data_IF_917728652986
#
_entry.id   IF_917728652986
#
_cell.length_a   1.000
_cell.length_b   1.000
_cell.length_c   1.000
_cell.angle_alpha   90.00
_cell.angle_beta   90.00
_cell.angle_gamma   90.00
#
_symmetry.space_group_name_H-M   'P 1'
#
loop_
_entity.id
_entity.type
_entity.pdbx_description
1 polymer ?
#
# COMPACT_ATOMS: atom_id res chain seq x y z
N UNK A 1 -4.95 14.90 17.97
CA UNK A 1 -4.17 13.30 17.98
C UNK A 1 -3.29 12.83 16.31
N UNK A 2 -2.32 12.22 16.97
CA UNK A 2 -1.35 12.22 15.59
C UNK A 2 -1.53 11.00 15.38
N UNK A 3 -1.72 10.85 13.95
CA UNK A 3 -2.35 9.32 13.44
C UNK A 3 -0.88 8.80 12.70
N UNK A 4 0.06 7.21 12.67
CA UNK A 4 1.10 7.17 12.31
C UNK A 4 0.67 6.98 10.55
N UNK A 5 1.64 7.78 10.12
CA UNK A 5 1.52 7.53 8.62
C UNK A 5 2.32 6.95 8.28
N UNK A 6 1.93 5.88 7.05
CA UNK A 6 3.13 4.72 6.43
C UNK A 6 3.06 4.70 5.02
N UNK A 7 3.92 4.12 4.52
CA UNK A 7 4.16 2.87 3.48
C UNK A 7 3.66 2.05 2.86
N UNK A 8 2.66 1.63 2.06
CA UNK A 8 2.53 -0.29 2.58
C UNK A 8 2.53 -0.42 0.36
N UNK A 9 3.91 -0.42 0.23
CA UNK A 9 4.09 -1.02 -1.04
C UNK A 9 3.08 -2.13 -1.92
N UNK A 10 2.22 -1.62 -2.05
CA UNK A 10 1.22 -3.66 -2.22
C UNK A 10 0.59 -3.38 -3.45
N UNK A 11 1.13 -2.90 -4.40
CA UNK A 11 0.57 -2.73 -5.65
C UNK A 11 0.60 -3.76 -6.44
N UNK A 12 0.18 -4.03 -7.86
CA UNK A 12 0.47 -4.85 -8.84
C UNK A 12 1.09 -3.96 -9.48
N UNK A 13 1.95 -4.47 -10.50
CA UNK A 13 3.12 -3.88 -11.54
C UNK A 13 4.70 -4.13 -11.54
N UNK A 14 4.93 -2.91 -12.10
CA UNK A 14 6.70 -2.86 -11.85
C UNK A 14 6.95 -2.78 -10.11
N UNK A 15 7.93 -3.69 -10.19
CA UNK A 15 8.48 -3.28 -8.87
C UNK A 15 9.73 -2.13 -8.96
N UNK A 16 9.36 -1.52 -7.68
CA UNK A 16 10.63 -0.07 -7.45
C UNK A 16 12.21 -0.59 -7.19
N UNK A 17 13.30 0.27 -7.53
CA UNK A 17 14.83 -0.51 -7.43
C UNK A 17 14.39 0.39 -6.00
N UNK A 18 15.46 -0.50 -5.30
CA UNK A 18 16.08 -0.27 -4.09
C UNK A 18 16.60 1.33 -3.60
N UNK A 19 16.76 2.21 -4.70
CA UNK A 19 17.07 3.52 -4.67
C UNK A 19 16.30 4.25 -5.05
N UNK A 20 14.78 3.69 -5.50
CA UNK A 20 13.37 4.51 -5.16
C UNK A 20 12.97 4.65 -3.88
N UNK A 21 12.91 3.35 -3.96
CA UNK A 21 12.66 2.96 -2.10
C UNK A 21 13.09 3.68 -1.03
N UNK A 22 14.45 3.77 -1.23
CA UNK A 22 15.35 5.09 -0.35
C UNK A 22 14.77 6.22 -0.54
N UNK A 23 14.46 6.61 -1.62
CA UNK A 23 14.86 8.28 -1.55
C UNK A 23 13.22 8.42 -1.34
N UNK A 24 12.17 7.62 -1.12
CA UNK A 24 10.56 7.93 -1.23
C UNK A 24 10.93 7.60 0.57
N UNK A 25 11.44 6.94 1.45
CA UNK A 25 11.36 7.01 2.41
C UNK A 25 12.19 8.35 3.12
N UNK A 26 12.78 8.46 3.33
CA UNK A 26 13.84 10.08 2.86
C UNK A 26 13.10 11.31 2.60
N UNK A 27 12.06 11.09 1.50
CA UNK A 27 11.36 12.27 1.44
C UNK A 27 10.27 12.32 2.43
N UNK A 28 9.79 11.19 2.70
CA UNK A 28 8.52 10.87 3.54
C UNK A 28 8.93 10.98 5.26
N UNK A 29 9.99 10.62 5.68
CA UNK A 29 10.04 10.74 7.09
C UNK A 29 10.30 11.34 7.72
N UNK A 30 10.58 13.06 7.47
CA UNK A 30 10.50 14.39 8.06
C UNK A 30 8.72 14.85 7.77
N UNK A 31 7.91 14.03 7.15
CA UNK A 31 6.31 14.61 7.17
C UNK A 31 5.94 13.62 7.97
N UNK A 32 6.35 12.64 9.13
CA UNK A 32 6.00 12.01 10.02
C UNK A 32 5.25 10.05 9.58
N UNK A 33 6.16 10.01 8.69
CA UNK A 33 5.22 8.94 8.07
C UNK A 33 6.82 8.02 8.59
N UNK A 34 6.04 6.77 9.55
CA UNK A 34 6.92 6.07 10.65
C UNK A 34 6.95 4.43 10.40
N UNK A 35 6.74 4.01 9.15
CA UNK A 35 6.49 2.71 8.45
C UNK A 35 6.59 2.40 7.37
N UNK A 36 7.34 1.53 6.93
CA UNK A 36 7.06 1.25 5.62
C UNK A 36 6.93 -0.50 5.54
N UNK A 37 6.20 -0.80 4.99
CA UNK A 37 5.38 -2.17 4.82
C UNK A 37 5.74 -2.59 3.43
N UNK A 38 6.63 -3.51 3.25
CA UNK A 38 7.80 -4.27 1.63
C UNK A 38 6.42 -5.65 1.53
N UNK A 39 5.28 -5.35 0.66
CA UNK A 39 4.21 -5.88 -0.23
C UNK A 39 4.38 -6.10 -1.40
N UNK A 40 5.26 -5.82 -2.18
CA UNK A 40 4.63 -6.10 -3.68
C UNK A 40 4.21 -7.12 -4.16
N UNK A 41 2.86 -6.98 -4.90
CA UNK A 41 2.33 -8.05 -5.37
C UNK A 41 3.40 -9.02 -6.11
N UNK A 42 4.25 -8.44 -7.35
CA UNK A 42 5.11 -9.36 -7.97
C UNK A 42 6.42 -9.67 -7.68
N UNK A 43 6.92 -9.74 -6.08
CA UNK A 43 7.71 -10.16 -5.42
C UNK A 43 6.80 -11.46 -4.77
N UNK A 44 7.15 -12.59 -6.06
CA UNK A 44 6.81 -14.26 -5.76
C UNK A 44 6.84 -15.14 -4.61
N UNK A 45 8.35 -14.81 -4.26
CA UNK A 45 8.74 -15.28 -2.94
C UNK A 45 7.85 -14.12 -1.64
N UNK A 46 6.97 -13.30 -1.63
CA UNK A 46 6.35 -13.25 -0.63
C UNK A 46 4.85 -13.72 -0.89
N UNK A 47 4.34 -14.17 -1.99
CA UNK A 47 3.10 -14.53 -2.44
C UNK A 47 3.14 -16.26 -3.41
N UNK A 48 2.91 -16.10 -4.59
CA UNK A 48 3.09 -17.63 -4.71
C UNK A 48 4.19 -18.49 -4.63
N UNK A 49 5.02 -18.27 -4.41
CA UNK A 49 6.33 -18.98 -4.03
C UNK A 49 7.20 -18.72 -2.33
N UNK A 50 5.72 -18.45 -1.81
CA UNK A 50 5.79 -18.28 -0.11
C UNK A 50 6.96 -19.26 0.59
N UNK A 51 6.83 -20.19 -0.09
CA UNK A 51 6.87 -21.24 0.28
C UNK A 51 9.00 -21.48 0.02
N UNK A 52 9.35 -20.97 -0.57
CA UNK A 52 10.42 -20.76 -1.31
C UNK A 52 11.34 -19.51 -0.83
N UNK A 53 12.82 -19.74 -0.14
CA UNK A 53 13.69 -18.22 0.40
C UNK A 53 13.93 -17.57 -0.69
N UNK A 54 13.98 -16.13 -0.24
CA UNK A 54 14.36 -15.45 -1.54
C UNK A 54 15.62 -15.71 -1.90
N UNK A 55 15.80 -15.52 -2.90
CA UNK A 55 17.82 -15.59 -3.25
C UNK A 55 18.08 -14.89 -2.54
N UNK A 56 19.47 -15.15 -2.13
CA UNK A 56 20.41 -14.70 -1.51
C UNK A 56 21.18 -12.84 -1.64
N UNK A 57 20.94 -12.40 -3.34
CA UNK A 57 21.50 -11.09 -3.26
C UNK A 57 19.99 -10.63 -2.86
N UNK A 58 18.71 -10.97 -3.06
CA UNK A 58 17.33 -10.30 -2.71
C UNK A 58 16.95 -10.30 -1.27
N UNK A 59 17.46 -11.29 -0.49
CA UNK A 59 17.60 -11.38 1.13
C UNK A 59 18.26 -10.24 1.62
N UNK A 60 19.64 -10.02 1.05
CA UNK A 60 20.46 -9.13 1.58
C UNK A 60 20.09 -7.49 1.59
N UNK A 61 19.63 -7.51 0.30
CA UNK A 61 19.38 -5.87 -0.33
C UNK A 61 17.87 -5.67 0.90
N UNK A 62 17.03 -6.60 0.74
CA UNK A 62 15.94 -6.20 2.04
C UNK A 62 16.44 -6.23 3.51
N UNK A 63 17.88 -6.76 4.11
CA UNK A 63 18.08 -6.73 5.27
C UNK A 63 19.26 -5.06 5.45
N UNK A 64 19.35 -4.92 4.06
CA UNK A 64 19.68 -3.48 3.87
C UNK A 64 18.92 -2.59 3.91
N UNK A 65 18.13 -2.64 3.11
CA UNK A 65 17.04 -1.53 3.34
C UNK A 65 16.38 -1.43 4.80
N UNK A 66 16.02 -2.51 5.25
CA UNK A 66 15.94 -2.72 6.83
C UNK A 66 16.08 -1.94 7.44
N UNK A 67 17.76 -1.68 7.50
CA UNK A 67 18.53 -1.49 8.50
C UNK A 67 18.80 0.29 8.20
N UNK A 68 18.70 0.57 6.84
CA UNK A 68 18.03 2.02 6.32
C UNK A 68 17.11 2.66 7.18
N UNK A 69 15.72 2.07 6.61
CA UNK A 69 14.62 2.41 7.35
C UNK A 69 15.31 2.66 9.01
N UNK A 70 15.45 2.22 9.73
CA UNK A 70 15.60 1.93 11.14
C UNK A 70 16.74 3.49 11.23
N UNK A 71 17.37 3.49 10.33
CA UNK A 71 18.68 4.89 10.57
C UNK A 71 17.32 5.89 10.49
N UNK A 72 16.63 6.11 9.46
CA UNK A 72 15.97 6.89 9.26
C UNK A 72 14.92 7.18 9.93
N UNK A 73 14.53 6.45 11.38
CA UNK A 73 13.33 6.35 12.12
C UNK A 73 12.35 5.51 11.50
N UNK A 74 12.30 5.25 10.59
CA UNK A 74 10.95 4.39 9.68
C UNK A 74 11.21 3.16 10.53
N UNK A 75 9.60 2.93 11.06
CA UNK A 75 9.89 0.94 11.50
C UNK A 75 9.63 0.10 9.42
N UNK A 76 10.71 -0.55 9.53
CA UNK A 76 10.11 -2.14 8.06
C UNK A 76 9.73 -2.85 8.63
N UNK A 77 8.66 -2.76 7.66
CA UNK A 77 7.48 -4.43 7.64
C UNK A 77 8.09 -5.23 6.63
N UNK A 78 7.42 -6.28 6.74
CA UNK A 78 7.08 -7.16 5.43
C UNK A 78 5.52 -7.68 5.65
N UNK A 79 5.33 -7.52 4.36
CA UNK A 79 3.51 -8.16 4.37
C UNK A 79 3.59 -9.73 3.42
N UNK A 80 3.69 -10.87 4.17
CA UNK A 80 3.77 -12.00 3.61
C UNK A 80 2.49 -12.18 3.44
N UNK A 81 1.91 -13.14 1.83
CA UNK A 81 0.64 -13.82 1.26
C UNK A 81 0.69 -14.69 1.27
N UNK A 82 0.96 -15.44 2.66
CA UNK A 82 0.91 -17.43 2.08
C UNK A 82 -0.40 -17.94 1.23
N UNK A 83 -0.35 -17.76 -0.23
CA UNK A 83 -1.08 -18.03 -0.85
C UNK A 83 -1.82 -18.72 -0.85
N UNK A 84 -2.73 -18.96 -0.60
CA UNK A 84 -4.29 -20.43 -0.70
C UNK A 84 -3.71 -21.07 0.82
N UNK A 85 -2.97 -20.56 1.73
CA UNK A 85 -2.50 -21.43 2.96
C UNK A 85 -3.63 -21.69 3.91
N UNK A 86 -5.01 -20.89 3.76
CA UNK A 86 -6.06 -21.30 4.71
C UNK A 86 -6.94 -22.26 4.31
N UNK A 87 -6.25 -22.31 2.94
CA UNK A 87 -7.50 -24.04 2.00
C UNK A 87 -6.75 -25.16 2.27
N UNK A 88 -5.37 -24.76 2.85
CA UNK A 88 -4.70 -26.51 3.29
C UNK A 88 -3.60 -26.06 4.28
N UNK A 89 -3.73 -25.88 5.75
CA UNK A 89 -2.92 -25.56 6.89
C UNK A 89 -2.41 -26.64 7.44
N UNK A 90 -1.88 -27.85 7.08
CA UNK A 90 -1.09 -28.76 7.38
C UNK A 90 0.29 -29.00 8.03
N UNK A 91 0.97 -29.90 7.89
CA UNK A 91 1.87 -30.13 8.94
C UNK A 91 3.42 -29.52 7.48
N UNK A 92 3.20 -29.72 6.55
CA UNK A 92 4.07 -29.28 5.29
C UNK A 92 3.82 -27.30 4.99
N UNK A 93 2.72 -27.25 5.10
CA UNK A 93 2.76 -25.83 5.23
C UNK A 93 3.06 -24.97 6.38
N UNK A 94 2.64 -25.72 7.57
CA UNK A 94 3.46 -25.22 8.67
C UNK A 94 5.00 -25.26 8.72
N UNK A 95 5.52 -26.27 8.36
CA UNK A 95 6.67 -26.32 8.10
C UNK A 95 7.55 -25.36 7.19
N UNK A 96 6.99 -25.73 6.47
CA UNK A 96 7.38 -24.06 5.19
C UNK A 96 7.21 -22.81 5.54
N UNK A 97 6.10 -22.04 6.53
CA UNK A 97 5.81 -21.27 7.34
C UNK A 97 6.80 -20.77 8.09
N UNK A 98 7.08 -21.87 9.09
CA UNK A 98 8.34 -21.75 9.69
C UNK A 98 9.47 -21.16 9.60
N UNK A 99 10.11 -21.81 8.85
CA UNK A 99 11.52 -21.58 7.65
C UNK A 99 11.48 -20.26 6.83
N UNK A 100 10.00 -19.71 6.49
CA UNK A 100 9.76 -18.39 6.26
C UNK A 100 10.02 -17.59 7.24
N UNK A 101 9.29 -17.53 8.49
CA UNK A 101 9.62 -16.64 9.62
C UNK A 101 10.48 -16.56 9.75
N UNK A 102 11.52 -17.54 10.48
CA UNK A 102 12.91 -17.51 10.72
C UNK A 102 14.03 -16.70 9.25
N UNK A 103 13.56 -16.72 8.44
CA UNK A 103 13.78 -15.76 7.33
C UNK A 103 13.82 -14.56 7.36
N UNK A 104 12.29 -14.50 7.37
CA UNK A 104 12.03 -13.32 7.98
C UNK A 104 13.06 -12.06 9.02
N UNK A 105 12.99 -13.17 10.02
CA UNK A 105 13.69 -12.52 11.30
C UNK A 105 15.08 -12.13 11.34
N UNK A 106 15.55 -13.12 9.83
CA UNK A 106 17.15 -12.48 10.22
C UNK A 106 17.08 -11.64 8.69
N UNK A 107 16.35 -11.07 8.31
CA UNK A 107 16.15 -10.16 7.44
C UNK A 107 16.17 -8.94 8.67
N UNK A 108 15.74 -9.31 9.45
CA UNK A 108 15.59 -8.32 11.12
C UNK A 108 14.27 -6.96 10.48
N UNK A 109 13.00 -7.32 10.36
CA UNK A 109 11.93 -6.76 10.60
C UNK A 109 11.17 -6.36 11.29
N UNK A 110 10.91 -5.24 11.63
CA UNK A 110 10.01 -4.62 12.62
C UNK A 110 8.93 -4.95 12.70
N UNK A 111 8.08 -5.30 11.53
CA UNK A 111 6.69 -5.27 11.59
C UNK A 111 6.52 -6.62 10.63
N UNK A 112 5.35 -7.26 10.80
CA UNK A 112 5.17 -8.89 9.49
C UNK A 112 3.71 -8.57 9.59
N UNK A 113 3.16 -8.19 8.34
CA UNK A 113 1.96 -8.25 8.37
C UNK A 113 1.74 -9.76 7.86
N UNK A 114 0.40 -10.90 7.80
CA UNK A 114 0.25 -12.08 7.33
C UNK A 114 -1.29 -11.10 6.57
N UNK A 115 -1.16 -11.15 4.98
CA UNK A 115 -2.07 -11.30 3.75
C UNK A 115 -3.06 -11.68 3.09
N UNK A 116 -4.23 -12.01 3.40
CA UNK A 116 -5.19 -12.86 3.03
C UNK A 116 -6.14 -12.10 1.56
N UNK A 117 -5.62 -11.16 1.19
CA UNK A 117 -5.98 -10.15 0.16
C UNK A 117 -5.98 -11.28 -1.14
N UNK A 118 -7.19 -11.06 -2.30
CA UNK A 118 -6.63 -11.08 -3.40
C UNK A 118 -6.57 -12.45 -3.56
N UNK A 119 -7.32 -13.52 -2.79
CA UNK A 119 -7.33 -14.82 -3.04
C UNK A 119 -9.13 -15.66 -2.94
N UNK A 120 -9.65 -16.61 -3.77
CA UNK A 120 -10.99 -17.12 -3.90
C UNK A 120 -10.71 -18.10 -2.21
N UNK A 121 -11.73 -17.93 -1.82
CA UNK A 121 -12.17 -18.93 -0.39
C UNK A 121 -13.69 -19.76 -0.68
N UNK A 122 -13.43 -20.83 -0.59
CA UNK A 122 -14.87 -21.64 -0.31
C UNK A 122 -14.64 -22.07 1.17
N UNK A 123 -13.31 -22.15 2.15
CA UNK A 123 -13.22 -22.17 3.47
C UNK A 123 -15.08 -22.03 4.65
N UNK A 124 -15.12 -22.75 5.48
CA UNK A 124 -16.29 -22.47 5.76
C UNK A 124 -16.26 -21.99 6.85
N UNK A 125 -15.31 -21.75 7.88
CA UNK A 125 -14.90 -20.96 8.71
C UNK A 125 -13.66 -20.19 8.84
N UNK A 126 -13.47 -19.46 7.60
CA UNK A 126 -12.62 -18.64 7.16
C UNK A 126 -11.94 -17.51 8.26
N UNK A 127 -12.98 -16.69 8.90
CA UNK A 127 -12.26 -16.49 9.91
C UNK A 127 -11.78 -16.81 11.10
N UNK A 128 -11.95 -18.03 11.50
CA UNK A 128 -11.78 -18.80 12.36
C UNK A 128 -9.97 -19.57 11.68
N UNK A 129 -10.07 -20.02 10.75
CA UNK A 129 -8.70 -20.66 9.90
C UNK A 129 -8.12 -19.63 10.10
N UNK A 130 -8.10 -18.22 9.69
CA UNK A 130 -7.31 -17.00 9.00
C UNK A 130 -6.38 -16.64 10.48
N UNK A 131 -7.60 -16.50 11.74
CA UNK A 131 -7.40 -16.39 12.70
C UNK A 131 -6.57 -17.76 13.49
N UNK A 132 -6.36 -18.86 13.69
CA UNK A 132 -5.51 -19.74 13.92
C UNK A 132 -4.27 -19.52 13.37
N UNK A 133 -3.84 -18.97 11.95
CA UNK A 133 -2.99 -19.32 11.25
C UNK A 133 -1.93 -17.72 11.69
N UNK A 134 -2.54 -16.72 12.27
CA UNK A 134 -2.50 -15.46 12.78
C UNK A 134 -1.96 -15.81 14.22
N UNK A 135 -2.58 -16.31 14.54
CA UNK A 135 -1.77 -16.88 16.08
C UNK A 135 -0.86 -18.19 16.12
N UNK A 136 -0.66 -18.72 15.14
CA UNK A 136 0.56 -19.84 14.65
C UNK A 136 1.58 -19.11 14.57
N UNK A 137 1.32 -18.10 13.99
CA UNK A 137 2.58 -17.18 13.13
C UNK A 137 3.13 -16.68 14.87
N UNK A 138 2.28 -15.76 15.42
CA UNK A 138 2.45 -15.25 16.62
C UNK A 138 3.71 -15.68 17.17
N UNK A 139 2.99 -17.15 17.89
CA UNK A 139 3.52 -17.74 18.90
C UNK A 139 4.83 -18.47 18.77
N UNK A 140 5.45 -17.72 17.35
CA UNK A 140 6.42 -18.62 16.93
C UNK A 140 7.40 -17.61 16.07
N UNK A 141 7.34 -16.04 16.41
CA UNK A 141 8.13 -14.85 15.80
C UNK A 141 8.04 -14.02 17.54
N UNK A 142 9.34 -13.45 17.27
CA UNK A 142 9.91 -12.54 17.98
C UNK A 142 9.61 -11.32 17.30
N UNK A 143 9.05 -11.19 15.69
CA UNK A 143 8.68 -9.62 15.61
C UNK A 143 7.72 -8.91 16.43
N UNK A 144 7.65 -7.67 16.31
CA UNK A 144 7.27 -6.79 17.23
C UNK A 144 5.87 -6.68 17.24
N UNK A 145 5.25 -6.51 15.89
CA UNK A 145 4.32 -5.87 15.47
C UNK A 145 4.02 -6.56 14.38
N UNK A 146 2.51 -7.38 14.47
CA UNK A 146 1.48 -7.62 13.74
C UNK A 146 0.56 -7.54 13.07
N UNK A 147 0.50 -7.97 11.83
CA UNK A 147 -1.26 -7.11 11.00
C UNK A 147 -2.10 -8.29 10.58
N UNK A 148 -2.53 -8.29 10.40
CA UNK A 148 -3.87 -8.90 9.14
C UNK A 148 -4.12 -8.09 8.16
N UNK A 149 -3.91 -8.54 7.05
CA UNK A 149 -4.79 -8.06 6.01
C UNK A 149 -6.16 -9.45 5.94
N UNK A 150 -7.49 -9.03 6.15
CA UNK A 150 -8.64 -10.04 5.86
C UNK A 150 -8.81 -10.43 4.75
N UNK A 151 -9.15 -11.68 4.16
CA UNK A 151 -9.73 -11.74 2.77
C UNK A 151 -11.00 -10.87 2.77
N UNK A 152 -12.13 -10.31 3.34
CA UNK A 152 -12.47 -9.16 3.21
C UNK A 152 -12.27 -7.56 4.32
N UNK A 153 -11.68 -7.14 3.37
CA UNK A 153 -10.87 -5.74 3.99
C UNK A 153 -11.82 -4.15 3.48
N UNK A 154 -13.01 -4.56 3.21
CA UNK A 154 -13.46 -3.67 2.65
C UNK A 154 -15.18 -4.38 2.74
N UNK A 155 -16.11 -2.72 2.49
CA UNK A 155 -17.44 -3.39 2.60
C UNK A 155 -17.76 -3.31 0.92
N UNK A 156 -16.70 -3.37 0.05
CA UNK A 156 -16.85 -3.13 -1.48
C UNK A 156 -17.59 -4.27 -1.96
N UNK A 157 -18.91 -5.18 -2.08
CA UNK A 157 -19.71 -6.00 -3.10
C UNK A 157 -18.34 -6.88 -4.45
N UNK A 158 -17.66 -5.98 -4.94
CA UNK A 158 -16.62 -6.51 -5.34
C UNK A 158 -16.02 -8.01 -4.75
N UNK A 159 -15.53 -7.67 -3.92
CA UNK A 159 -14.72 -8.69 -2.82
C UNK A 159 -15.50 -10.09 -3.17
N UNK A 160 -17.16 -10.32 -2.86
CA UNK A 160 -17.79 -11.08 -2.81
C UNK A 160 -17.89 -11.28 -4.10
N UNK A 161 -17.72 -11.00 -5.56
CA UNK A 161 -18.07 -11.36 -6.54
C UNK A 161 -16.64 -11.90 -7.06
N UNK A 162 -15.49 -11.73 -6.74
CA UNK A 162 -14.03 -11.87 -6.93
C UNK A 162 -13.32 -13.49 -6.06
N UNK A 163 -14.04 -12.99 -4.73
CA UNK A 163 -13.28 -14.10 -4.14
C UNK A 163 -14.46 -15.17 -3.31
N UNK A 164 -15.86 -14.94 -3.39
CA UNK A 164 -16.90 -15.42 -2.86
C UNK A 164 -17.46 -15.18 -1.98
N UNK A 165 -18.70 -15.58 -1.63
CA UNK A 165 -19.68 -14.83 -0.82
C UNK A 165 -19.25 -15.00 0.12
N UNK A 166 -18.97 -13.55 1.02
CA UNK A 166 -18.67 -13.20 2.37
C UNK A 166 -19.21 -13.93 3.44
N UNK A 167 -18.98 -14.72 4.78
CA UNK A 167 -19.96 -14.81 5.58
C UNK A 167 -20.59 -13.91 6.59
N UNK A 168 -21.61 -14.07 6.42
CA UNK A 168 -22.56 -12.86 7.30
C UNK A 168 -21.96 -11.94 8.23
N UNK A 169 -20.96 -12.78 9.04
CA UNK A 169 -20.22 -12.54 10.92
C UNK A 169 -19.22 -13.00 10.08
N UNK A 170 -18.25 -12.53 9.18
CA UNK A 170 -17.07 -12.22 9.14
C UNK A 170 -16.29 -11.62 10.17
N UNK A 171 -16.49 -9.96 10.00
CA UNK A 171 -15.50 -9.00 10.40
C UNK A 171 -16.23 -9.28 12.12
N UNK A 172 -17.09 -9.58 12.47
CA UNK A 172 -17.23 -10.01 14.14
C UNK A 172 -16.66 -11.11 14.57
N UNK A 173 -16.61 -11.93 13.69
CA UNK A 173 -16.10 -13.13 14.19
C UNK A 173 -14.22 -12.89 14.64
N UNK A 174 -13.80 -12.54 13.06
CA UNK A 174 -12.12 -12.05 13.10
C UNK A 174 -12.25 -11.20 14.58
N UNK A 175 -12.72 -10.35 14.55
CA UNK A 175 -12.75 -9.61 15.56
C UNK A 175 -12.92 -9.89 17.17
N UNK A 176 -13.40 -10.81 17.26
CA UNK A 176 -13.46 -11.58 18.81
C UNK A 176 -13.05 -12.40 18.92
N UNK A 177 -12.40 -13.55 17.70
CA UNK A 177 -11.21 -14.20 17.81
C UNK A 177 -9.93 -14.15 17.71
N UNK A 178 -10.00 -12.99 17.11
CA UNK A 178 -8.12 -12.65 16.88
C UNK A 178 -7.50 -11.75 17.74
N UNK A 179 -6.05 -12.29 18.22
CA UNK A 179 -5.53 -11.65 19.87
C UNK A 179 -5.86 -10.26 19.54
N UNK A 180 -6.02 -8.93 20.33
CA UNK A 180 -6.33 -7.83 20.48
C UNK A 180 -4.61 -6.83 20.17
N UNK A 181 -3.83 -7.44 20.09
CA UNK A 181 -1.97 -6.86 19.73
C UNK A 181 -2.25 -6.86 18.50
N UNK A 182 -3.09 -7.95 17.53
CA UNK A 182 -2.69 -8.21 16.15
C UNK A 182 -3.67 -6.76 15.23
N UNK A 183 -2.68 -5.63 14.63
CA UNK A 183 -3.85 -4.87 13.59
C UNK A 183 -4.81 -5.33 12.72
N UNK A 184 -5.67 -4.88 12.22
CA UNK A 184 -6.20 -4.95 11.00
C UNK A 184 -6.35 -4.05 10.00
N UNK A 185 -5.96 -4.35 8.59
CA UNK A 185 -5.77 -3.30 7.80
C UNK A 185 -7.63 -3.29 7.85
N UNK A 186 -7.64 -1.82 6.79
CA UNK A 186 -9.07 -2.17 6.38
C UNK A 186 -8.93 -1.35 4.91
N UNK A 187 -9.96 -1.24 4.28
CA UNK A 187 -9.25 -0.27 2.70
C UNK A 187 -10.51 0.77 3.05
N UNK A 188 -11.93 0.52 3.74
CA UNK A 188 -12.89 1.57 3.81
C UNK A 188 -14.36 0.74 2.94
N UNK A 189 -15.11 1.94 2.42
CA UNK A 189 -16.57 1.37 1.76
C UNK A 189 -15.92 1.06 0.75
N UNK A 190 -15.30 1.07 -0.12
CA UNK A 190 -14.73 0.65 -1.59
C UNK A 190 -13.23 0.34 -1.79
N UNK A 191 -12.80 -1.01 -2.21
CA UNK A 191 -11.47 -1.48 -2.53
C UNK A 191 -10.46 0.04 -2.68
N UNK A 192 -11.20 0.77 -3.81
CA UNK A 192 -10.38 2.20 -3.57
C UNK A 192 -11.32 3.04 -3.20
N UNK A 193 -11.18 3.46 -1.87
CA UNK A 193 -12.36 4.05 -1.40
C UNK A 193 -12.52 6.02 -2.03
N UNK A 194 -13.61 6.60 -2.33
CA UNK A 194 -13.72 7.32 -2.29
C UNK A 194 -13.32 8.74 -1.81
N UNK A 195 -14.04 7.85 -0.12
CA UNK A 195 -14.07 8.79 1.08
C UNK A 195 -13.88 7.92 2.41
N UNK A 196 -13.26 8.09 3.15
CA UNK A 196 -13.57 7.64 4.37
C UNK A 196 -13.80 8.45 6.32
N UNK A 197 -15.16 8.37 6.29
CA UNK A 197 -15.89 8.59 7.16
C UNK A 197 -15.09 9.05 8.52
N UNK A 198 -15.56 9.12 9.81
CA UNK A 198 -14.69 8.73 11.28
C UNK A 198 -15.71 7.86 11.59
N UNK A 199 -17.49 8.11 10.98
CA UNK A 199 -18.47 7.48 11.37
C UNK A 199 -18.78 5.79 11.01
N UNK A 200 -17.58 5.35 9.69
CA UNK A 200 -17.86 4.63 9.23
C UNK A 200 -16.54 3.55 10.10
N UNK A 201 -14.97 4.40 9.98
CA UNK A 201 -14.43 3.63 10.67
C UNK A 201 -14.47 3.53 12.43
N UNK A 202 -15.75 4.14 13.44
CA UNK A 202 -16.19 3.62 14.15
C UNK A 202 -16.70 2.89 14.45
N UNK A 203 -17.88 2.60 12.92
CA UNK A 203 -18.62 1.55 12.98
C UNK A 203 -17.85 0.14 12.90
N UNK A 204 -16.75 0.20 11.68
CA UNK A 204 -15.61 -0.87 11.47
C UNK A 204 -14.67 -1.28 12.80
N UNK A 205 -14.43 -0.21 14.01
CA UNK A 205 -14.12 -0.23 14.83
C UNK A 205 -14.49 -0.76 16.23
N UNK A 206 -16.14 -0.73 15.93
CA UNK A 206 -16.59 -1.46 17.16
C UNK A 206 -17.22 -2.97 16.92
N UNK A 207 -17.11 -3.58 15.26
CA UNK A 207 -17.29 -4.81 14.96
C UNK A 207 -16.14 -5.86 15.00
N UNK A 208 -14.61 -5.24 14.69
CA UNK A 208 -13.55 -5.46 14.87
C UNK A 208 -13.14 -5.74 16.24
N UNK A 209 -13.60 -4.85 17.17
CA UNK A 209 -13.36 -4.68 19.20
C UNK A 209 -12.38 -3.94 18.74
N UNK A 210 -11.40 -3.20 17.79
CA UNK A 210 -10.30 -2.52 17.89
C UNK A 210 -10.01 -1.49 16.78
N UNK A 211 -9.49 -0.06 16.86
CA UNK A 211 -8.82 0.51 15.56
C UNK A 211 -8.34 0.17 14.74
N UNK A 212 -9.10 -0.23 13.12
CA UNK A 212 -8.27 -0.59 11.96
C UNK A 212 -7.03 0.12 11.65
N UNK A 213 -6.20 -0.23 10.60
CA UNK A 213 -4.97 0.52 10.23
C UNK A 213 -5.68 0.50 8.89
N UNK A 214 -5.55 1.69 8.53
CA UNK A 214 -5.98 2.06 6.90
C UNK A 214 -5.20 1.56 5.78
N UNK A 215 -5.17 0.81 5.25
CA UNK A 215 -5.07 0.48 4.55
C UNK A 215 -5.48 1.47 3.00
N UNK A 216 -5.00 2.88 2.66
CA UNK A 216 -5.70 3.48 1.87
C UNK A 216 -4.92 3.32 0.37
N UNK A 217 -6.12 2.92 -0.35
CA UNK A 217 -5.70 3.19 -2.02
C UNK A 217 -5.78 4.20 -2.79
N UNK A 218 -5.01 5.05 -2.45
CA UNK A 218 -4.48 6.19 -2.87
C UNK A 218 -3.10 6.68 -2.28
N UNK A 219 -2.54 7.27 -3.58
CA UNK A 219 -2.39 7.68 -5.12
C UNK A 219 -2.15 6.14 -5.86
N UNK A 220 -2.09 5.03 -5.59
CA UNK A 220 -1.45 3.46 -6.28
C UNK A 220 -2.98 3.80 -7.36
N UNK A 221 -2.25 3.46 -8.47
CA UNK A 221 -2.56 3.74 -10.17
C UNK A 221 -2.29 2.52 -10.92
N UNK A 222 -2.25 1.09 -10.02
CA UNK A 222 -1.77 -0.34 -10.71
C UNK A 222 -3.64 -0.30 -11.38
N UNK A 223 -3.37 -1.78 -12.55
CA UNK A 223 -4.36 -2.35 -12.70
C UNK A 223 -4.25 -1.74 -14.60
N UNK A 224 -5.04 -2.28 -15.36
CA UNK A 224 -4.96 -1.76 -16.70
C UNK A 224 -5.66 -0.51 -16.70
N UNK A 225 -6.52 0.14 -15.98
CA UNK A 225 -7.66 1.23 -16.00
C UNK A 225 -6.34 2.37 -15.34
N UNK A 226 -6.31 2.29 -14.30
CA UNK A 226 -5.37 3.16 -13.54
C UNK A 226 -4.49 3.23 -13.76
N UNK A 227 -3.63 2.63 -14.08
CA UNK A 227 -2.06 2.18 -15.12
C UNK A 227 -2.10 3.90 -16.05
N UNK A 228 -3.53 4.22 -16.51
CA UNK A 228 -3.27 4.87 -17.96
C UNK A 228 -3.14 6.60 -17.49
N UNK A 229 -3.20 6.30 -15.87
CA UNK A 229 -3.32 7.98 -15.50
C UNK A 229 -2.22 8.01 -14.30
N UNK A 230 -1.81 9.33 -14.30
CA UNK A 230 -0.63 9.29 -13.31
C UNK A 230 -1.81 10.26 -12.11
N UNK A 231 -1.78 9.83 -10.90
CA UNK A 231 -2.23 10.35 -9.75
C UNK A 231 -1.64 11.17 -8.82
N UNK A 232 -1.58 12.25 -9.22
CA UNK A 232 -0.83 13.56 -8.58
C UNK A 232 -1.94 14.34 -7.47
N UNK A 233 -3.29 14.61 -7.64
CA UNK A 233 -4.05 15.22 -6.73
C UNK A 233 -3.42 14.98 -5.05
N UNK A 234 -3.74 16.04 -4.12
CA UNK A 234 -3.32 16.47 -3.44
C UNK A 234 -4.38 15.43 -2.33
N UNK A 235 -4.48 14.79 -1.32
CA UNK A 235 -5.30 13.89 -0.46
C UNK A 235 -6.67 14.73 -0.32
N UNK A 236 -7.89 13.96 -0.48
CA UNK A 236 -9.52 14.79 -0.12
C UNK A 236 -10.02 13.55 0.90
N UNK A 237 -10.96 13.66 1.34
CA UNK A 237 -12.21 12.57 1.68
C UNK A 237 -11.53 11.70 2.80
N UNK A 238 -10.14 12.65 3.56
CA UNK A 238 -9.93 11.29 4.81
C UNK A 238 -10.01 12.73 6.09
N UNK A 239 -10.67 13.25 6.46
CA UNK A 239 -10.75 14.02 7.33
C UNK A 239 -9.76 14.22 8.25
N UNK A 240 -9.38 15.01 8.96
CA UNK A 240 -8.77 15.18 10.09
C UNK A 240 -8.86 14.25 11.79
N UNK A 241 -10.68 14.04 11.53
CA UNK A 241 -11.11 13.21 12.87
C UNK A 241 -10.53 12.18 12.69
N UNK A 242 -10.78 11.40 11.29
CA UNK A 242 -10.25 9.83 11.41
C UNK A 242 -9.43 9.66 12.15
N UNK A 243 -8.03 10.16 12.39
CA UNK A 243 -6.91 9.68 13.22
C UNK A 243 -7.29 9.36 14.95
N UNK A 244 -8.86 9.41 15.28
CA UNK A 244 -9.34 9.17 16.78
C UNK A 244 -9.90 7.76 16.08
N UNK A 245 -10.08 7.16 15.30
CA UNK A 245 -10.21 5.71 15.07
C UNK A 245 -9.77 5.00 14.48
N UNK A 246 -8.41 5.63 14.13
CA UNK A 246 -7.47 4.52 13.58
C UNK A 246 -5.94 3.96 14.61
N UNK A 247 -5.86 3.21 14.19
CA UNK A 247 -4.41 2.07 14.52
C UNK A 247 -3.06 2.82 13.82
N UNK A 248 -3.30 3.62 13.20
CA UNK A 248 -2.31 3.81 11.79
C UNK A 248 -3.27 4.28 10.47
N UNK A 249 -2.51 4.98 9.62
CA UNK A 249 -3.04 5.07 8.57
C UNK A 249 -1.99 4.84 7.07
N UNK A 250 -1.72 3.61 6.54
CA UNK A 250 -1.09 3.52 5.78
C UNK A 250 -1.53 3.81 4.08
N UNK A 251 -0.70 4.64 3.26
CA UNK A 251 -1.15 4.17 1.95
C UNK A 251 -0.59 3.61 0.67
N UNK A 252 -1.08 2.91 -0.14
CA UNK A 252 -0.98 2.35 -1.54
C UNK A 252 -0.06 3.14 -2.44
N UNK A 253 0.95 3.09 -2.61
CA UNK A 253 1.91 4.12 -3.38
C UNK A 253 1.32 3.71 -4.88
N UNK A 254 1.68 4.91 -6.06
CA UNK A 254 1.31 4.81 -7.33
C UNK A 254 2.56 4.32 -7.70
N UNK A 255 2.58 3.91 -8.99
CA UNK A 255 3.72 2.90 -9.82
C UNK A 255 4.74 3.35 -9.87
N UNK A 256 4.47 5.34 -10.11
CA UNK A 256 5.63 6.17 -9.76
C UNK A 256 6.09 6.85 -8.55
N UNK A 257 7.08 6.32 -7.60
CA UNK A 257 8.24 6.79 -6.72
C UNK A 257 7.88 8.30 -5.80
N UNK A 258 8.88 9.14 -7.05
CA UNK A 258 9.17 10.49 -6.51
C UNK A 258 7.83 10.72 -6.86
N UNK A 259 6.52 10.87 -8.04
CA UNK A 259 5.57 11.32 -7.43
C UNK A 259 4.30 11.37 -6.49
N UNK A 260 4.70 9.93 -6.11
CA UNK A 260 3.91 9.36 -4.93
C UNK A 260 3.83 10.47 -4.00
N UNK A 261 4.93 11.06 -3.35
CA UNK A 261 5.63 12.12 -2.29
C UNK A 261 4.37 12.98 -2.76
N UNK A 262 4.06 13.72 -3.24
CA UNK A 262 3.12 14.74 -3.91
C UNK A 262 1.94 14.41 -2.79
N UNK A 263 1.00 13.50 -3.17
CA UNK A 263 -0.41 13.36 -2.36
C UNK A 263 0.12 12.83 -1.04
N UNK A 264 1.20 11.81 -0.98
CA UNK A 264 1.50 11.70 0.15
C UNK A 264 1.69 12.84 1.24
N UNK A 265 2.66 13.66 1.20
CA UNK A 265 2.72 14.69 1.99
C UNK A 265 1.09 15.32 2.09
N UNK A 266 0.90 15.65 1.52
CA UNK A 266 -0.81 16.48 1.08
C UNK A 266 -1.21 15.51 2.48
N UNK A 267 -1.44 14.28 2.48
CA UNK A 267 -1.99 13.52 3.64
C UNK A 267 -1.37 14.17 4.63
N UNK A 268 -0.37 14.03 4.90
CA UNK A 268 0.08 14.41 6.83
C UNK A 268 0.01 16.15 6.51
N UNK A 269 -0.77 17.04 6.26
CA UNK A 269 -0.63 18.43 6.19
C UNK A 269 -2.20 18.04 6.41
N UNK A 270 -3.15 17.80 5.86
CA UNK A 270 -4.66 17.19 5.95
C UNK A 270 -4.74 16.96 7.35
N UNK A 271 -4.03 15.81 7.88
CA UNK A 271 -3.99 15.54 9.45
C UNK A 271 -3.36 17.16 10.29
N UNK A 272 -2.62 17.66 9.88
CA UNK A 272 -1.88 18.64 10.68
C UNK A 272 -2.60 19.68 10.92
N UNK A 273 -3.50 20.01 9.70
CA UNK A 273 -3.92 21.33 9.20
C UNK A 273 -5.25 21.36 9.49
N UNK A 274 -6.16 19.96 9.78
CA UNK A 274 -8.01 19.63 9.72
C UNK A 274 -8.63 20.32 9.39
N UNK A 275 -9.49 21.20 9.77
CA UNK A 275 -10.72 21.81 9.04
C UNK A 275 -10.00 22.87 7.97
N UNK A 276 -8.54 23.33 8.18
CA UNK A 276 -8.37 24.68 7.50
C UNK A 276 -7.29 23.88 6.31
N UNK A 277 -7.13 23.24 6.11
CA UNK A 277 -6.88 22.35 5.18
C UNK A 277 -7.77 22.72 3.87
N UNK A 278 -6.57 22.94 2.48
CA UNK A 278 -6.83 23.24 1.43
C UNK A 278 -6.10 22.84 0.11
N UNK A 279 -6.68 21.79 -0.42
CA UNK A 279 -6.02 21.07 -0.76
C UNK A 279 -5.29 21.26 -2.31
N UNK A 280 -6.17 22.21 -3.30
CA UNK A 280 -5.35 22.86 -4.32
C UNK A 280 -3.97 23.92 -3.57
N UNK A 281 -4.22 24.50 -2.39
CA UNK A 281 -3.07 24.81 -1.83
C UNK A 281 -1.81 24.00 -1.94
N UNK A 282 -2.57 23.46 -0.51
CA UNK A 282 -1.48 21.71 -0.67
C UNK A 282 -1.24 21.15 -1.44
N UNK A 283 -1.19 20.67 -2.73
CA UNK A 283 -1.03 20.39 -4.28
C UNK A 283 0.09 21.62 -4.67
N UNK A 284 -0.32 22.57 -4.96
CA UNK A 284 1.03 23.68 -5.22
C UNK A 284 1.95 23.94 -4.45
N UNK A 285 2.01 23.49 -3.36
CA UNK A 285 3.32 23.89 -2.19
C UNK A 285 3.96 22.41 -2.09
N UNK A 286 3.32 21.56 -2.23
CA UNK A 286 3.67 20.56 -2.01
C UNK A 286 4.44 19.83 -3.29
N UNK A 287 3.94 19.87 -4.49
CA UNK A 287 4.48 19.64 -5.33
C UNK A 287 5.99 20.69 -6.12
N UNK A 288 5.77 22.19 -5.18
CA UNK A 288 7.29 23.06 -5.37
C UNK A 288 8.35 22.54 -4.61
N UNK A 289 7.60 21.94 -3.01
CA UNK A 289 8.89 21.00 -2.43
C UNK A 289 9.42 19.88 -3.11
N UNK A 290 8.82 18.94 -3.48
CA UNK A 290 9.44 17.74 -3.98
C UNK A 290 9.81 17.92 -5.55
N UNK A 291 9.49 18.88 -6.41
CA UNK A 291 9.53 19.25 -8.05
C UNK A 291 10.50 20.02 -8.56
N UNK A 292 10.63 21.46 -7.15
CA UNK A 292 11.25 22.85 -7.36
C UNK A 292 10.22 23.26 -8.31
N UNK A 293 10.33 24.50 -8.53
CA UNK A 293 9.34 25.48 -8.95
C UNK A 293 8.79 25.58 -10.51
N UNK A 294 9.77 25.41 -11.13
CA UNK A 294 9.78 25.30 -12.97
C UNK A 294 9.09 23.92 -13.19
N UNK A 295 9.75 22.69 -12.63
CA UNK A 295 8.73 21.50 -13.39
C UNK A 295 7.30 21.11 -12.26
N UNK A 296 7.28 21.91 -10.83
CA UNK A 296 5.69 21.82 -10.03
C UNK A 296 5.05 23.11 -11.00
N UNK A 297 5.40 24.29 -11.64
CA UNK A 297 4.17 24.60 -12.38
C UNK A 297 4.23 24.14 -14.06
N UNK A 298 5.10 23.27 -14.50
CA UNK A 298 4.71 22.70 -15.40
C UNK A 298 3.68 21.36 -15.21
N UNK A 299 3.89 20.68 -14.10
CA UNK A 299 3.68 19.37 -13.77
C UNK A 299 2.07 19.97 -13.45
N UNK A 300 1.59 21.00 -13.04
CA UNK A 300 0.02 21.81 -12.57
C UNK A 300 -0.51 21.89 -13.85
N UNK A 301 0.25 22.69 -14.95
CA UNK A 301 -0.85 22.92 -16.28
C UNK A 301 -0.94 21.55 -16.86
N UNK A 302 0.21 20.74 -17.00
CA UNK A 302 -0.60 19.16 -17.39
C UNK A 302 -1.83 18.27 -16.83
N UNK A 303 -1.65 18.87 -15.45
CA UNK A 303 -2.48 17.93 -14.62
C UNK A 303 -3.54 17.41 -15.11
N UNK A 304 -4.48 18.54 -15.71
CA UNK A 304 -5.80 17.62 -16.27
C UNK A 304 -5.68 16.49 -17.32
N UNK A 305 -4.26 16.54 -18.26
CA UNK A 305 -3.99 15.62 -18.90
C UNK A 305 -3.49 14.46 -18.42
N UNK A 306 -1.88 14.05 -17.41
CA UNK A 306 -1.82 13.35 -16.59
C UNK A 306 -2.55 12.48 -16.03
N UNK A 307 -3.38 13.22 -15.08
CA UNK A 307 -4.41 12.41 -14.01
C UNK A 307 -5.87 12.55 -14.78
N UNK A 308 -6.42 13.03 -15.57
CA UNK A 308 -8.01 13.34 -15.71
C UNK A 308 -8.22 12.59 -17.07
N UNK A 309 -7.23 12.89 -18.21
CA UNK A 309 -7.28 12.88 -19.49
C UNK A 309 -6.74 11.44 -19.57
N UNK A 310 -5.15 11.01 -18.90
CA UNK A 310 -4.66 9.53 -19.16
C UNK A 310 -4.00 9.33 -20.85
N UNK A 311 -3.09 8.42 -20.64
CA UNK A 311 -2.86 7.94 -21.67
C UNK A 311 -3.55 7.73 -23.17
N UNK A 312 -4.87 6.86 -22.69
CA UNK A 312 -5.81 6.58 -23.68
C UNK A 312 -6.22 8.05 -24.53
N UNK A 313 -6.16 9.26 -24.20
CA UNK A 313 -7.06 10.26 -24.71
C UNK A 313 -5.84 11.03 -25.19
N UNK A 314 -4.22 11.10 -24.65
CA UNK A 314 -3.67 11.90 -25.45
C UNK A 314 -3.52 11.80 -26.82
N UNK A 315 -3.11 13.19 -27.79
CA UNK A 315 -2.95 12.45 -28.95
C UNK A 315 -1.21 12.25 -29.24
N UNK A 316 -0.94 11.45 -30.36
CA UNK A 316 0.29 11.09 -30.60
C UNK A 316 1.14 12.99 -30.82
N UNK A 317 0.29 14.09 -31.31
CA UNK A 317 1.06 15.13 -31.02
C UNK A 317 1.58 15.76 -29.56
N UNK A 318 -0.12 15.48 -28.86
CA UNK A 318 0.29 16.27 -27.47
C UNK A 318 1.62 15.09 -26.55
N UNK A 319 1.26 13.50 -27.00
CA UNK A 319 2.13 13.43 -26.39
C UNK A 319 4.02 13.39 -26.45
N UNK A 320 4.18 14.00 -27.94
CA UNK A 320 5.36 14.10 -28.04
C UNK A 320 5.79 15.18 -27.37
N UNK A 321 5.02 16.56 -27.57
CA UNK A 321 5.00 18.00 -27.18
C UNK A 321 4.88 17.53 -25.41
N UNK A 322 4.90 16.54 -24.92
CA UNK A 322 4.71 16.34 -23.37
C UNK A 322 6.27 15.85 -23.51
N UNK A 323 6.76 15.06 -23.91
CA UNK A 323 7.83 13.66 -23.92
C UNK A 323 9.07 15.26 -24.07
N UNK A 324 8.83 16.28 -24.92
CA UNK A 324 9.79 17.10 -25.50
C UNK A 324 10.30 18.27 -23.89
N UNK A 325 8.63 18.41 -23.39
CA UNK A 325 8.67 18.99 -22.44
C UNK A 325 9.32 18.62 -21.30
N UNK A 326 8.74 17.47 -20.66
CA UNK A 326 9.91 16.38 -20.04
C UNK A 326 11.34 16.42 -19.95
N UNK A 327 11.55 16.10 -21.30
CA UNK A 327 12.51 15.48 -21.48
C UNK A 327 13.98 16.71 -20.77
N UNK A 328 13.34 17.94 -20.59
CA UNK A 328 13.96 18.73 -20.82
C UNK A 328 14.59 19.23 -19.03
N UNK A 329 14.05 18.51 -18.32
CA UNK A 329 13.80 18.03 -16.39
C UNK A 329 14.97 16.99 -16.08
N UNK A 330 15.92 17.13 -15.91
CA UNK A 330 17.24 16.47 -15.26
C UNK A 330 16.34 16.44 -13.79
N UNK A 331 15.25 15.47 -13.45
CA UNK A 331 14.89 15.25 -12.00
C UNK A 331 13.79 13.70 -12.54
N UNK A 332 14.25 12.62 -11.32
CA UNK A 332 13.87 11.60 -11.43
C UNK A 332 11.84 11.71 -11.71
N UNK A 333 11.33 12.64 -11.08
CA UNK A 333 10.00 12.92 -11.38
C UNK A 333 9.35 13.12 -12.82
N UNK A 334 10.56 14.02 -13.92
CA UNK A 334 9.84 14.33 -15.13
C UNK A 334 10.25 12.93 -15.64
N UNK A 335 11.69 11.99 -15.38
CA UNK A 335 11.59 10.63 -16.04
C UNK A 335 10.45 9.78 -15.78
N UNK A 336 10.17 9.26 -14.22
CA UNK A 336 8.52 8.82 -14.22
C UNK A 336 7.60 9.00 -15.54
N UNK A 337 7.31 10.41 -15.56
CA UNK A 337 6.28 10.66 -16.44
C UNK A 337 6.97 10.14 -18.03
N UNK A 338 7.94 10.81 -18.30
CA UNK A 338 8.54 10.06 -19.90
C UNK A 338 8.17 8.70 -19.97
N UNK A 339 8.55 7.71 -18.98
CA UNK A 339 8.67 6.61 -18.79
C UNK A 339 6.59 5.93 -18.85
N UNK A 340 6.18 6.74 -18.47
CA UNK A 340 4.90 6.57 -18.31
C UNK A 340 3.79 6.77 -19.59
N UNK A 341 4.59 8.09 -20.17
CA UNK A 341 3.75 8.32 -21.72
C UNK A 341 4.36 7.20 -22.76
N UNK A 342 6.13 6.81 -22.42
CA UNK A 342 6.20 5.28 -23.19
C UNK A 342 5.35 3.68 -22.97
N UNK A 343 4.43 4.28 -21.81
CA UNK A 343 3.72 2.86 -21.22
C UNK A 343 4.54 1.85 -20.60
N UNK A 344 5.84 1.96 -19.85
CA UNK A 344 6.28 1.45 -19.10
C UNK A 344 6.06 0.57 -17.92
N UNK A 345 4.90 1.88 -17.45
CA UNK A 345 3.94 1.44 -15.85
C UNK A 345 2.45 0.98 -16.32
N UNK A 346 2.43 0.66 -17.72
CA UNK A 346 1.12 -0.31 -18.21
C UNK A 346 0.98 -1.70 -17.46
N UNK A 347 0.00 -1.57 -16.55
CA UNK A 347 -0.62 -3.01 -15.83
C UNK A 347 -1.27 -4.05 -16.44
N UNK A 348 -1.04 -5.09 -17.48
CA UNK A 348 -2.31 -5.90 -18.17
C UNK A 348 -2.96 -6.87 -16.36
N UNK A 349 -3.75 -7.11 -17.42
CA UNK A 349 -4.98 -8.29 -16.65
C UNK A 349 -3.78 -10.09 -16.38
N UNK A 350 -2.79 -10.07 -17.42
CA UNK A 350 -2.23 -11.36 -17.06
C UNK A 350 -1.14 -10.81 -16.06
N UNK A 351 -0.64 -9.79 -15.74
CA UNK A 351 0.39 -9.22 -15.03
C UNK A 351 -0.52 -9.52 -13.24
N UNK A 352 -1.57 -8.84 -12.77
CA UNK A 352 -2.02 -8.82 -12.19
C UNK A 352 -2.59 -10.52 -11.70
N UNK A 353 -3.19 -10.98 -12.70
CA UNK A 353 -3.49 -12.79 -12.46
C UNK A 353 -2.22 -13.81 -12.47
N UNK A 354 -0.80 -13.35 -12.64
CA UNK A 354 0.43 -13.91 -12.39
C UNK A 354 0.92 -13.47 -11.57
N UNK A 355 0.97 -12.55 -10.68
CA UNK A 355 1.42 -11.61 -9.43
C UNK A 355 0.96 -12.47 -8.42
#
# INVERSE_FOLDING_TARGET
MATTLGIIEGFYGPMWTWQERRQLVRTLAPHGYGFYLYAPKADVFLRRKWQQPHPPAMAAELADFSRFCRNEGVRFGVGLSPFEVFNRFDDEARASLAEKLALLERIGIDELAILFDDMQSDTPDLAGTQTDIVHWVRDRTSIKQLSVCPSYYSDDPVLDRVFGERPADYLETLGRKLDHSVNVFWTGEEVCSREVSPGHLKRVGDLLGRKPVLWDNYPVNDGDRMSQHLHLRAFTGRPAANAAHLAGHGINPALQPTLTAIPAITLAESYRLGPSYQYGQAFRHVAREVLGRELAAQLHADLLVLQDAGLGRISDEKRQSLQHTYDAFDHPAANEILRWLAGEYQVTDEMVATQ
#
